data_IF_194534114001
#
_entry.id   IF_194534114001
#
_cell.length_a   1.000
_cell.length_b   1.000
_cell.length_c   1.000
_cell.angle_alpha   90.00
_cell.angle_beta   90.00
_cell.angle_gamma   90.00
#
_symmetry.space_group_name_H-M   'P 1'
#
loop_
_entity.id
_entity.type
_entity.pdbx_description
1 polymer ?
#
# COMPACT_ATOMS: atom_id res chain seq x y z
N UNK A 1 -20.54 42.50 -12.94
CA UNK A 1 -21.30 41.67 -12.89
C UNK A 1 -20.23 40.27 -12.76
N UNK A 2 -20.09 39.30 -11.47
CA UNK A 2 -19.03 38.49 -11.11
C UNK A 2 -19.21 37.30 -11.65
N UNK A 3 -18.55 37.17 -12.88
CA UNK A 3 -18.51 35.44 -13.25
C UNK A 3 -18.22 34.48 -12.03
N UNK A 4 -19.06 34.03 -12.09
CA UNK A 4 -19.02 32.85 -10.85
C UNK A 4 -18.34 31.37 -11.52
N UNK A 5 -17.27 31.31 -11.89
CA UNK A 5 -15.81 30.57 -12.42
C UNK A 5 -16.53 28.87 -11.18
N UNK A 6 -17.17 28.44 -11.48
CA UNK A 6 -17.59 27.00 -11.43
C UNK A 6 -16.58 26.46 -11.67
N UNK A 7 -15.43 25.91 -9.89
CA UNK A 7 -14.44 25.38 -10.11
C UNK A 7 -14.91 23.79 -10.44
N UNK A 8 -14.85 23.08 -11.73
CA UNK A 8 -14.96 21.89 -11.71
C UNK A 8 -14.36 20.94 -10.83
N UNK A 9 -15.14 20.53 -9.70
CA UNK A 9 -14.01 19.38 -8.56
C UNK A 9 -14.68 17.98 -9.22
N UNK A 10 -13.65 17.53 -9.74
CA UNK A 10 -13.50 16.15 -9.99
C UNK A 10 -12.60 15.47 -8.90
N UNK A 11 -13.63 13.77 -8.30
CA UNK A 11 -13.53 12.88 -7.65
C UNK A 11 -12.06 11.87 -8.61
N UNK A 12 -11.43 11.43 -7.62
CA UNK A 12 -10.53 10.34 -8.48
C UNK A 12 -9.32 9.66 -7.36
N UNK A 13 -8.80 8.43 -7.92
CA UNK A 13 -8.21 7.78 -7.27
C UNK A 13 -6.40 8.21 -7.69
N UNK A 14 -5.58 8.40 -6.29
CA UNK A 14 -4.49 8.33 -6.46
C UNK A 14 -3.56 7.11 -7.39
N UNK A 15 -2.92 6.87 -8.68
CA UNK A 15 -2.57 5.65 -8.85
C UNK A 15 -0.93 6.03 -8.88
N UNK A 16 -0.48 6.78 -8.62
CA UNK A 16 0.70 7.44 -8.80
C UNK A 16 1.85 8.46 -7.82
N UNK A 17 2.27 8.32 -7.60
CA UNK A 17 3.01 9.79 -6.36
C UNK A 17 4.88 9.84 -6.79
N UNK A 18 5.11 10.73 -7.08
CA UNK A 18 6.46 10.84 -7.27
C UNK A 18 7.16 12.00 -6.37
N UNK A 19 6.44 12.41 -5.32
CA UNK A 19 6.98 13.52 -4.49
C UNK A 19 6.28 14.91 -4.60
N UNK A 20 6.56 15.22 -6.04
CA UNK A 20 6.00 16.68 -5.88
C UNK A 20 4.48 16.33 -7.03
N UNK A 21 4.67 15.43 -7.92
CA UNK A 21 3.34 15.17 -8.69
C UNK A 21 2.46 13.73 -8.00
N UNK A 22 1.38 14.02 -8.87
CA UNK A 22 0.30 12.71 -8.27
C UNK A 22 -0.46 12.79 -9.75
N UNK A 23 -0.49 11.18 -10.18
CA UNK A 23 -1.46 10.89 -11.11
C UNK A 23 -2.79 10.73 -10.55
N UNK A 24 -3.62 10.95 -11.26
CA UNK A 24 -5.15 10.62 -10.16
C UNK A 24 -5.75 10.10 -11.70
N UNK A 25 -6.27 9.18 -11.61
CA UNK A 25 -7.31 8.66 -12.25
C UNK A 25 -8.76 8.97 -11.53
N UNK A 26 -9.71 9.36 -12.29
CA UNK A 26 -11.18 10.41 -12.28
C UNK A 26 -12.05 9.08 -12.48
N UNK A 27 -12.82 9.38 -11.88
CA UNK A 27 -14.31 8.40 -11.62
C UNK A 27 -14.79 8.22 -13.20
N UNK A 28 -14.80 8.90 -14.26
CA UNK A 28 -14.66 9.00 -15.57
C UNK A 28 -13.58 8.08 -16.50
N UNK A 29 -12.61 7.82 -15.64
CA UNK A 29 -11.17 6.98 -16.06
C UNK A 29 -10.37 7.71 -16.85
N UNK A 30 -10.27 9.19 -16.76
CA UNK A 30 -9.08 10.04 -17.10
C UNK A 30 -8.02 9.77 -16.38
N UNK A 31 -7.18 10.18 -16.78
CA UNK A 31 -5.75 10.04 -16.20
C UNK A 31 -5.04 11.82 -15.79
N UNK A 32 -5.22 12.20 -14.89
CA UNK A 32 -4.82 13.94 -14.36
C UNK A 32 -3.52 13.97 -13.78
N UNK A 33 -2.99 14.73 -14.14
CA UNK A 33 -1.69 14.89 -13.48
C UNK A 33 -1.55 16.31 -12.27
N UNK A 34 -2.04 16.04 -10.81
CA UNK A 34 -1.92 16.81 -10.21
C UNK A 34 -0.78 17.85 -8.88
N UNK A 35 -1.22 18.43 -8.58
CA UNK A 35 0.07 18.99 -7.65
C UNK A 35 -0.81 19.08 -6.46
N UNK A 36 -0.08 19.15 -5.11
CA UNK A 36 -0.94 19.86 -4.08
C UNK A 36 -0.71 20.92 -3.55
N UNK A 37 -1.67 21.68 -2.97
CA UNK A 37 -2.03 23.20 -2.98
C UNK A 37 -1.17 23.68 -1.65
N UNK A 38 -0.09 24.18 -1.45
CA UNK A 38 0.67 24.45 -0.60
C UNK A 38 0.45 24.56 1.05
N UNK A 39 -0.99 24.92 1.43
CA UNK A 39 -1.56 24.61 2.38
C UNK A 39 -2.24 23.43 3.05
N UNK A 40 -2.44 22.64 2.76
CA UNK A 40 -2.69 21.48 2.75
C UNK A 40 -2.12 20.17 3.68
N UNK A 41 -2.65 20.83 4.97
CA UNK A 41 -2.37 20.01 6.05
C UNK A 41 -3.24 19.09 6.53
N UNK A 42 -3.15 17.59 6.44
CA UNK A 42 -3.89 16.80 6.93
C UNK A 42 -4.30 16.91 8.76
N UNK A 43 -5.46 16.88 9.50
CA UNK A 43 -5.56 17.21 10.60
C UNK A 43 -5.18 15.58 11.15
N UNK A 44 -3.58 15.42 11.97
CA UNK A 44 -3.30 14.36 12.55
C UNK A 44 -2.26 14.00 12.08
N UNK A 45 -1.91 13.88 10.85
CA UNK A 45 -0.89 13.30 10.39
C UNK A 45 0.42 13.78 9.90
N UNK A 46 1.22 13.78 10.55
CA UNK A 46 2.46 14.55 10.38
C UNK A 46 3.66 13.97 9.65
N UNK A 47 2.68 13.71 8.10
CA UNK A 47 3.60 13.29 7.03
C UNK A 47 4.61 14.61 6.34
N UNK A 48 5.95 14.22 5.66
CA UNK A 48 5.68 15.08 4.80
C UNK A 48 5.48 14.85 3.10
N UNK A 49 4.65 13.68 2.94
CA UNK A 49 3.92 13.72 1.90
C UNK A 49 2.23 13.50 2.42
N UNK A 50 1.46 14.20 2.09
CA UNK A 50 0.54 14.07 2.90
C UNK A 50 -0.94 13.33 2.16
N UNK A 51 -0.64 12.42 0.85
CA UNK A 51 -1.45 12.07 0.02
C UNK A 51 -0.21 10.81 -0.69
N UNK A 52 -0.95 9.60 -0.29
CA UNK A 52 -0.27 8.10 -0.65
C UNK A 52 -1.44 7.81 -2.11
N UNK A 53 -0.17 6.76 -2.72
CA UNK A 53 -0.95 5.62 -3.41
C UNK A 53 -2.56 5.40 -2.63
N UNK A 54 -3.27 5.02 -3.26
CA UNK A 54 -4.77 4.66 -3.23
C UNK A 54 -5.55 5.29 -2.93
N UNK A 55 -5.23 6.91 -2.11
CA UNK A 55 -6.30 8.05 -1.96
C UNK A 55 -7.06 7.91 -2.78
N UNK A 56 -8.61 8.51 -2.69
CA UNK A 56 -9.27 9.34 -2.61
C UNK A 56 -9.85 10.56 -2.84
N UNK A 57 -9.35 11.22 -3.65
CA UNK A 57 -8.78 12.66 -3.78
C UNK A 57 -9.93 13.36 -4.65
N UNK A 58 -10.42 14.60 -4.07
CA UNK A 58 -10.52 15.86 -5.08
C UNK A 58 -9.88 16.44 -5.68
N UNK A 59 -9.91 17.27 -7.06
CA UNK A 59 -8.97 17.72 -7.42
C UNK A 59 -9.87 18.93 -8.27
N UNK A 60 -9.27 19.94 -8.24
CA UNK A 60 -9.95 21.35 -9.11
C UNK A 60 -8.65 21.92 -10.23
N UNK A 61 -9.08 22.47 -11.25
CA UNK A 61 -8.40 22.83 -12.54
C UNK A 61 -8.30 24.07 -12.09
N UNK A 62 -7.35 24.85 -12.11
CA UNK A 62 -6.91 26.21 -12.18
C UNK A 62 -7.23 26.75 -13.60
N UNK A 63 -7.05 28.06 -13.99
CA UNK A 63 -7.47 28.82 -15.21
C UNK A 63 -6.57 28.34 -15.60
N UNK A 64 -5.26 28.30 -15.69
CA UNK A 64 -4.11 27.36 -16.57
C UNK A 64 -4.37 25.88 -17.21
N UNK A 65 -5.32 25.57 -16.84
CA UNK A 65 -5.27 24.09 -16.76
C UNK A 65 -4.48 23.16 -16.33
N UNK A 66 -4.00 23.74 -14.58
CA UNK A 66 -3.12 22.85 -13.50
C UNK A 66 -4.19 22.38 -12.89
N UNK A 67 -3.93 21.18 -12.65
CA UNK A 67 -4.73 20.01 -11.29
C UNK A 67 -3.93 20.63 -10.24
N UNK A 68 -5.45 20.79 -9.27
CA UNK A 68 -4.61 20.82 -7.60
C UNK A 68 -5.61 19.46 -6.71
N UNK A 69 -5.31 18.71 -5.90
CA UNK A 69 -5.94 18.13 -4.87
C UNK A 69 -5.94 18.60 -3.94
N UNK A 70 -7.56 19.37 -3.70
CA UNK A 70 -7.66 19.81 -2.98
C UNK A 70 -8.59 19.35 -1.51
N UNK A 71 -8.62 18.21 -2.19
CA UNK A 71 -9.20 17.16 -0.28
C UNK A 71 -9.09 15.64 -0.40
N UNK A 72 -8.67 15.36 0.42
CA UNK A 72 -8.27 13.79 0.63
C UNK A 72 -9.29 13.33 1.76
N UNK A 73 -10.24 12.10 0.65
CA UNK A 73 -11.14 11.46 1.59
C UNK A 73 -10.85 10.53 2.78
N UNK A 74 -11.54 10.58 4.09
CA UNK A 74 -11.89 9.48 4.60
C UNK A 74 -10.62 8.17 4.51
N UNK A 75 -9.70 7.36 4.94
CA UNK A 75 -9.13 6.42 4.40
C UNK A 75 -9.77 4.87 5.51
N UNK A 76 -10.04 4.09 4.43
CA UNK A 76 -10.71 2.97 5.33
C UNK A 76 -9.34 2.46 5.79
N UNK A 77 -8.35 2.36 5.86
CA UNK A 77 -7.03 1.63 6.41
C UNK A 77 -5.82 2.43 5.25
N UNK A 78 -4.41 2.08 5.88
CA UNK A 78 -3.08 2.51 5.12
C UNK A 78 -1.71 1.69 5.45
N UNK A 79 -1.05 1.60 5.09
CA UNK A 79 0.23 0.82 5.55
C UNK A 79 1.30 1.97 5.55
N UNK A 80 2.19 1.95 6.97
CA UNK A 80 3.37 2.67 7.27
C UNK A 80 4.85 2.37 7.20
N UNK A 81 5.45 3.15 6.53
CA UNK A 81 7.44 2.66 6.77
C UNK A 81 7.39 3.57 7.67
N UNK A 82 7.95 3.39 8.34
CA UNK A 82 9.06 3.84 9.42
C UNK A 82 9.71 4.45 9.33
N UNK A 83 10.39 5.53 8.64
CA UNK A 83 12.02 5.87 8.67
C UNK A 83 13.11 5.36 9.90
N UNK A 84 14.12 4.61 9.31
CA UNK A 84 14.98 4.36 9.80
C UNK A 84 15.60 5.07 10.63
N UNK A 85 15.93 6.41 10.40
CA UNK A 85 16.40 7.72 10.91
C UNK A 85 15.63 8.20 12.17
N UNK A 86 16.16 9.16 12.97
CA UNK A 86 15.95 9.82 14.02
C UNK A 86 14.51 10.44 14.07
N UNK A 87 13.54 10.61 12.51
CA UNK A 87 13.04 11.39 12.39
C UNK A 87 11.63 11.21 13.10
N UNK A 88 11.11 11.34 13.62
CA UNK A 88 9.42 10.70 14.16
C UNK A 88 8.51 10.62 13.02
N UNK A 89 8.65 10.66 11.54
CA UNK A 89 8.36 10.85 10.72
C UNK A 89 7.77 9.29 10.03
N UNK A 90 6.69 9.19 10.20
CA UNK A 90 6.55 8.00 9.21
C UNK A 90 5.53 8.37 7.97
N UNK A 91 6.12 7.20 6.49
CA UNK A 91 5.52 7.56 5.87
C UNK A 91 4.67 6.38 5.28
N UNK A 92 3.25 7.19 4.69
CA UNK A 92 2.37 5.65 4.27
C UNK A 92 2.73 5.87 2.76
N UNK A 93 2.93 4.31 2.67
CA UNK A 93 3.28 3.85 1.45
C UNK A 93 1.94 3.72 0.64
N UNK A 94 0.95 3.04 1.14
CA UNK A 94 -0.70 3.16 0.64
C UNK A 94 -1.64 2.76 1.29
N UNK A 95 -2.82 3.25 0.81
CA UNK A 95 -4.34 3.71 1.40
C UNK A 95 -5.27 2.87 0.43
N UNK A 96 -6.32 3.04 1.53
CA UNK A 96 -7.52 1.86 1.31
C UNK A 96 -7.49 0.64 0.56
N UNK A 97 -6.40 -0.35 1.05
CA UNK A 97 -5.89 -1.40 0.96
C UNK A 97 -7.31 -2.66 0.85
N UNK A 98 -7.71 -3.11 -0.06
CA UNK A 98 -8.35 -4.38 0.16
C UNK A 98 -7.58 -5.71 0.94
N UNK A 99 -6.08 -5.86 0.34
CA UNK A 99 -5.69 -6.66 0.82
C UNK A 99 -3.82 -6.33 1.20
N UNK A 100 -3.17 -6.98 1.72
CA UNK A 100 -1.75 -6.98 1.84
C UNK A 100 -1.04 -8.05 1.40
N UNK A 101 -0.25 -8.90 0.22
CA UNK A 101 0.50 -10.34 0.40
C UNK A 101 2.07 -9.72 0.61
N UNK A 102 1.91 -10.25 1.74
CA UNK A 102 3.90 -10.39 2.43
C UNK A 102 4.43 -11.17 1.87
N UNK A 103 5.16 -10.94 1.03
CA UNK A 103 6.38 -12.08 -0.02
C UNK A 103 7.51 -12.15 0.74
N UNK A 104 7.57 -13.57 1.33
CA UNK A 104 9.06 -14.20 2.49
C UNK A 104 8.88 -15.33 2.10
N UNK A 105 10.73 -15.51 2.35
CA UNK A 105 12.07 -16.59 2.01
C UNK A 105 11.95 -16.91 3.12
N UNK A 106 11.99 -18.58 3.08
CA UNK A 106 12.79 -19.50 4.66
C UNK A 106 14.35 -19.13 4.05
N UNK A 107 14.52 -18.83 3.14
CA UNK A 107 16.59 -18.49 2.71
C UNK A 107 16.49 -17.72 1.08
N UNK A 108 17.69 -17.26 1.27
CA UNK A 108 18.17 -16.85 -0.29
C UNK A 108 17.07 -15.32 -0.97
N UNK A 109 17.18 -14.77 0.06
CA UNK A 109 17.63 -14.00 1.44
C UNK A 109 16.51 -14.43 2.74
N UNK A 110 17.15 -14.91 3.77
CA UNK A 110 16.42 -15.09 5.29
C UNK A 110 15.38 -13.51 5.36
N UNK A 111 13.89 -14.49 5.44
CA UNK A 111 13.13 -13.24 5.82
C UNK A 111 12.68 -13.82 7.52
N UNK A 112 13.63 -12.40 8.30
CA UNK A 112 13.50 -13.07 9.15
C UNK A 112 12.07 -13.67 10.00
N UNK A 113 11.68 -14.05 11.27
CA UNK A 113 10.49 -14.19 12.07
C UNK A 113 10.05 -13.01 12.36
N UNK A 114 10.81 -12.17 13.19
CA UNK A 114 10.62 -10.45 13.84
C UNK A 114 10.10 -9.74 12.78
N UNK A 115 11.13 -10.15 11.74
CA UNK A 115 10.23 -8.73 10.27
C UNK A 115 8.73 -8.85 10.51
N UNK A 116 8.10 -10.11 10.36
CA UNK A 116 7.26 -11.22 9.91
C UNK A 116 5.74 -10.47 11.09
N UNK A 117 6.00 -10.67 11.97
CA UNK A 117 5.80 -10.49 12.85
C UNK A 117 5.31 -8.80 13.03
N UNK A 118 6.45 -8.12 13.44
CA UNK A 118 6.28 -6.78 13.15
C UNK A 118 5.46 -5.94 12.19
N UNK A 119 5.90 -6.82 10.89
CA UNK A 119 4.86 -6.14 10.08
C UNK A 119 3.44 -6.73 9.88
N UNK A 120 2.92 -7.94 10.63
CA UNK A 120 1.64 -8.50 10.90
C UNK A 120 1.15 -6.89 11.71
N UNK A 121 1.71 -7.10 13.10
CA UNK A 121 1.43 -6.16 14.07
C UNK A 121 0.90 -4.77 13.46
N UNK A 122 1.91 -4.36 12.60
CA UNK A 122 1.66 -3.24 11.94
C UNK A 122 0.25 -2.90 11.23
N UNK A 123 0.25 -4.07 10.75
CA UNK A 123 -1.04 -4.23 9.55
C UNK A 123 -2.25 -4.21 10.16
N UNK A 124 -2.08 -4.92 11.43
CA UNK A 124 -3.31 -5.74 11.88
C UNK A 124 -3.89 -3.83 12.90
N UNK A 125 -2.79 -3.27 13.55
CA UNK A 125 -3.18 -1.88 13.90
C UNK A 125 -3.66 -0.86 13.02
N UNK A 126 -3.18 -0.95 11.83
CA UNK A 126 -4.03 -0.37 10.42
C UNK A 126 -4.80 -0.73 9.89
N UNK A 127 -5.82 -2.07 10.06
CA UNK A 127 -6.90 -2.93 9.54
C UNK A 127 -6.47 -3.22 8.48
N UNK A 128 -5.06 -3.48 7.88
CA UNK A 128 -5.08 -4.46 6.93
C UNK A 128 -5.10 -5.81 6.83
N UNK A 129 -5.78 -6.32 5.65
CA UNK A 129 -5.40 -7.72 5.75
C UNK A 129 -4.26 -8.29 5.04
N UNK A 130 -3.53 -8.86 5.67
CA UNK A 130 -2.02 -9.77 5.00
C UNK A 130 -2.56 -11.27 4.91
N UNK A 131 -1.90 -11.36 3.69
CA UNK A 131 -1.66 -13.37 3.29
C UNK A 131 0.01 -13.02 3.33
N UNK A 132 0.42 -14.29 3.84
CA UNK A 132 1.31 -14.82 3.50
C UNK A 132 2.16 -15.58 2.52
N UNK A 133 3.04 -14.87 1.90
CA UNK A 133 2.92 -15.45 0.33
C UNK A 133 5.00 -16.52 0.38
N UNK A 134 4.77 -17.55 0.97
CA UNK A 134 6.08 -18.36 1.15
C UNK A 134 6.54 -18.83 -0.03
N UNK A 135 7.92 -18.07 -0.82
CA UNK A 135 8.08 -18.00 -2.15
C UNK A 135 9.67 -18.91 -2.14
N UNK A 136 9.43 -19.26 -3.63
CA UNK A 136 10.99 -19.98 -3.94
C UNK A 136 11.29 -21.15 -2.89
N UNK A 137 9.84 -22.16 -2.51
CA UNK A 137 10.01 -23.62 -2.16
C UNK A 137 10.66 -24.52 -3.59
N UNK A 138 11.20 -23.90 -4.27
CA UNK A 138 11.85 -25.08 -5.37
C UNK A 138 13.30 -24.97 -4.93
N UNK A 139 13.76 -24.31 -3.91
CA UNK A 139 15.04 -23.93 -3.84
C UNK A 139 15.19 -24.49 -2.36
N UNK A 140 14.53 -24.90 -1.76
CA UNK A 140 14.73 -25.41 -0.21
C UNK A 140 14.80 -27.01 -0.25
N UNK A 141 16.04 -27.16 0.98
CA UNK A 141 16.35 -28.79 1.28
C UNK A 141 15.11 -29.25 2.19
N UNK A 142 15.31 -30.20 2.63
CA UNK A 142 14.36 -31.14 3.40
C UNK A 142 14.43 -30.11 4.80
N UNK A 143 15.48 -29.67 5.33
CA UNK A 143 15.18 -29.01 6.53
C UNK A 143 14.76 -27.81 6.82
N UNK A 144 14.62 -26.77 5.44
CA UNK A 144 14.00 -25.81 5.25
C UNK A 144 12.84 -26.09 4.92
N UNK A 145 12.41 -27.01 4.41
CA UNK A 145 10.82 -27.56 3.72
C UNK A 145 10.01 -28.00 5.25
N UNK A 146 10.96 -28.49 6.29
CA UNK A 146 10.49 -28.70 7.51
C UNK A 146 10.23 -27.49 8.33
N UNK A 147 11.34 -26.59 8.15
CA UNK A 147 10.96 -25.41 9.13
C UNK A 147 9.92 -24.31 8.20
N UNK A 148 9.75 -24.84 7.19
CA UNK A 148 8.97 -23.97 5.91
C UNK A 148 7.11 -24.56 6.49
N UNK A 149 7.15 -25.38 6.77
CA UNK A 149 5.52 -26.43 7.45
C UNK A 149 5.53 -25.69 8.86
N UNK A 150 6.39 -25.69 9.40
CA UNK A 150 6.04 -25.09 10.71
C UNK A 150 5.81 -23.78 11.38
N UNK A 151 6.38 -22.70 10.06
CA UNK A 151 5.65 -21.31 10.09
C UNK A 151 4.84 -21.29 9.79
N UNK A 152 4.17 -22.06 8.48
CA UNK A 152 2.53 -22.09 8.14
C UNK A 152 1.86 -22.61 9.24
N UNK A 153 2.10 -23.47 9.81
CA UNK A 153 1.26 -23.81 10.93
C UNK A 153 1.36 -22.59 11.66
N UNK A 154 2.06 -22.10 12.16
CA UNK A 154 2.10 -21.13 13.11
C UNK A 154 1.70 -19.58 12.82
N UNK A 155 1.80 -19.46 11.67
CA UNK A 155 0.93 -18.36 10.82
C UNK A 155 -0.66 -18.37 11.05
N UNK A 156 -0.79 -19.53 10.20
CA UNK A 156 -1.97 -20.21 10.24
C UNK A 156 -2.55 -20.25 11.18
N UNK A 157 -2.45 -20.76 12.47
CA UNK A 157 -3.07 -20.89 13.28
C UNK A 157 -3.57 -19.65 14.38
N UNK A 158 -3.24 -19.15 13.85
CA UNK A 158 -3.05 -17.42 14.59
C UNK A 158 -3.92 -16.97 13.57
N UNK A 159 -4.60 -17.21 12.28
CA UNK A 159 -5.41 -16.42 11.06
C UNK A 159 -5.15 -16.00 9.67
N UNK A 160 -3.89 -16.01 9.50
CA UNK A 160 -2.67 -15.38 8.71
C UNK A 160 -3.08 -16.89 7.60
N UNK A 161 -3.60 -16.38 6.54
CA UNK A 161 -3.87 -17.33 5.25
C UNK A 161 -2.20 -17.16 4.91
N UNK A 162 -1.65 -18.60 4.22
CA UNK A 162 0.05 -18.53 4.36
C UNK A 162 -0.31 -19.64 2.35
N UNK A 163 0.69 -19.37 1.90
CA UNK A 163 0.50 -19.86 0.57
C UNK A 163 2.56 -20.33 0.20
N UNK A 164 2.60 -21.28 -0.39
CA UNK A 164 3.58 -22.10 -1.06
C UNK A 164 3.50 -21.70 -2.07
N UNK A 165 4.59 -21.24 -2.79
CA UNK A 165 4.83 -20.40 -3.78
C UNK A 165 6.31 -20.90 -4.26
N UNK A 166 6.42 -20.97 -6.34
CA UNK A 166 7.69 -21.03 -6.56
C UNK A 166 7.21 -19.87 -7.99
N UNK A 167 7.37 -18.34 -7.88
CA UNK A 167 7.34 -17.83 -8.82
C UNK A 167 8.24 -18.10 -10.32
N UNK A 168 9.60 -19.02 -9.94
CA UNK A 168 10.35 -19.33 -10.78
C UNK A 168 9.73 -20.18 -11.81
N UNK A 169 8.95 -21.33 -11.09
CA UNK A 169 8.49 -22.45 -11.62
C UNK A 169 6.98 -22.37 -11.91
N UNK A 170 6.34 -21.22 -11.59
CA UNK A 170 4.69 -21.49 -11.80
C UNK A 170 4.04 -21.93 -10.34
N UNK A 171 4.82 -22.63 -9.52
CA UNK A 171 3.76 -23.01 -8.64
C UNK A 171 3.73 -22.31 -7.98
N UNK A 172 2.01 -23.21 -7.25
CA UNK A 172 1.02 -22.44 -6.50
C UNK A 172 0.48 -20.84 -6.63
N UNK A 173 1.22 -20.16 -7.81
CA UNK A 173 0.43 -19.15 -8.54
C UNK A 173 -1.02 -18.87 -8.74
N UNK A 174 -1.53 -19.80 -8.55
CA UNK A 174 -3.20 -19.96 -9.13
C UNK A 174 -4.35 -19.74 -8.30
N UNK A 175 -3.49 -20.69 -6.72
CA UNK A 175 -3.86 -20.24 -5.82
C UNK A 175 -3.99 -18.91 -4.83
N UNK A 176 -3.50 -18.32 -5.78
CA UNK A 176 -3.25 -16.86 -4.97
C UNK A 176 -4.41 -16.13 -5.76
N UNK A 177 -4.61 -16.14 -6.91
CA UNK A 177 -5.37 -15.65 -7.79
C UNK A 177 -7.19 -16.02 -7.62
N UNK A 178 -6.97 -17.31 -7.44
CA UNK A 178 -8.65 -17.49 -6.73
C UNK A 178 -8.87 -16.80 -5.44
N UNK A 179 -8.41 -16.20 -4.89
CA UNK A 179 -8.54 -15.27 -3.65
C UNK A 179 -8.71 -13.83 -3.35
#
# INVERSE_FOLDING_TARGET
MATLFRFISMRGLVIKNTGSWYLVKTDEGNCVECKIKGNFRLKGIRSTNPVAVGDYVHIILNQEGTAFISEIEDRKNYIIRRASNLSKQSHIIAANLDQCMLIVTVNYPETSTTFIDRFLASAEAYRVPVKLIFNKIDTYNEEEKSYLEALIHLYTSIGYPCFKVSAKQQIGIEAINNE
#
